data_IF_886599110773
#
_entry.id   IF_886599110773
#
_cell.length_a   1.000
_cell.length_b   1.000
_cell.length_c   1.000
_cell.angle_alpha   90.00
_cell.angle_beta   90.00
_cell.angle_gamma   90.00
#
_symmetry.space_group_name_H-M   'P 1'
#
loop_
_entity.id
_entity.type
_entity.pdbx_description
1 polymer ?
#
# COMPACT_ATOMS: atom_id res chain seq x y z
N UNK A 1 4.38 14.63 -20.80
CA UNK A 1 3.51 13.71 -19.59
C UNK A 1 3.47 12.31 -19.74
N UNK A 2 2.71 11.97 -21.04
CA UNK A 2 2.14 10.47 -21.10
C UNK A 2 3.90 9.89 -21.56
N UNK A 3 4.82 10.53 -22.51
CA UNK A 3 5.98 10.06 -22.60
C UNK A 3 6.86 9.60 -21.51
N UNK A 4 6.94 10.67 -20.19
CA UNK A 4 7.28 10.53 -19.18
C UNK A 4 7.23 9.33 -18.51
N UNK A 5 6.01 9.11 -18.39
CA UNK A 5 5.24 7.45 -17.87
C UNK A 5 5.80 6.78 -18.94
N UNK A 6 5.55 6.44 -19.92
CA UNK A 6 6.05 5.64 -20.78
C UNK A 6 7.98 5.03 -20.73
N UNK A 7 8.45 5.96 -20.27
CA UNK A 7 10.05 5.75 -20.08
C UNK A 7 9.98 5.39 -19.01
N UNK A 8 9.34 5.76 -17.74
CA UNK A 8 9.47 5.15 -16.87
C UNK A 8 9.27 3.37 -16.37
N UNK A 9 8.12 3.27 -17.20
CA UNK A 9 7.63 2.00 -17.56
C UNK A 9 8.34 1.26 -18.08
N UNK A 10 9.36 1.81 -19.37
CA UNK A 10 10.26 1.12 -20.01
C UNK A 10 11.46 0.36 -19.26
N UNK A 11 11.67 1.63 -18.18
CA UNK A 11 12.88 1.18 -17.45
C UNK A 11 12.76 0.31 -16.16
N UNK A 12 11.36 0.44 -16.30
CA UNK A 12 11.00 -0.81 -14.68
C UNK A 12 10.90 -2.10 -15.94
N UNK A 13 10.77 -1.94 -16.82
CA UNK A 13 10.74 -3.86 -17.18
C UNK A 13 11.99 -4.17 -17.38
N UNK A 14 12.71 -3.12 -18.24
CA UNK A 14 14.39 -3.59 -18.52
C UNK A 14 15.12 -3.91 -16.97
N UNK A 15 14.38 -3.42 -15.90
CA UNK A 15 15.33 -3.50 -14.26
C UNK A 15 15.32 -4.84 -14.05
N UNK A 16 16.78 -5.72 -14.21
CA UNK A 16 16.93 -6.68 -13.26
C UNK A 16 16.27 -6.95 -11.60
N UNK A 17 16.50 -5.70 -11.23
CA UNK A 17 16.11 -5.59 -9.71
C UNK A 17 15.00 -5.80 -9.82
N UNK A 18 14.01 -5.41 -10.42
CA UNK A 18 12.39 -5.19 -10.46
C UNK A 18 11.83 -6.94 -10.75
N UNK A 19 12.59 -7.61 -11.55
CA UNK A 19 12.07 -8.66 -12.11
C UNK A 19 12.31 -9.83 -10.53
N UNK A 20 13.60 -9.40 -10.05
CA UNK A 20 13.93 -10.49 -9.07
C UNK A 20 13.22 -9.77 -7.62
N UNK A 21 12.81 -8.88 -7.53
CA UNK A 21 11.53 -8.64 -6.20
C UNK A 21 10.59 -8.97 -7.10
N UNK A 22 9.74 -9.14 -8.51
CA UNK A 22 8.52 -9.33 -8.31
C UNK A 22 8.57 -10.98 -8.57
N UNK A 23 9.33 -11.68 -8.43
CA UNK A 23 9.95 -13.23 -8.56
C UNK A 23 9.67 -13.53 -6.68
N UNK A 24 10.47 -12.88 -5.88
CA UNK A 24 10.15 -12.79 -4.38
C UNK A 24 9.15 -12.22 -3.95
N UNK A 25 8.60 -11.82 -4.55
CA UNK A 25 6.94 -11.01 -3.74
C UNK A 25 6.22 -12.76 -4.43
N UNK A 26 6.10 -13.42 -5.40
CA UNK A 26 5.53 -14.23 -5.94
C UNK A 26 5.70 -15.36 -4.84
N UNK A 27 6.74 -15.90 -4.28
CA UNK A 27 7.28 -16.72 -3.82
C UNK A 27 6.83 -16.80 -2.31
N UNK A 28 7.30 -15.56 -1.68
CA UNK A 28 7.20 -15.15 -0.59
C UNK A 28 5.26 -15.45 -0.41
N UNK A 29 4.71 -14.40 -1.01
CA UNK A 29 3.45 -14.56 -1.38
C UNK A 29 2.92 -15.79 -1.29
N UNK A 30 3.15 -16.75 -1.79
CA UNK A 30 2.77 -18.24 -1.80
C UNK A 30 2.86 -19.07 -0.88
N UNK A 31 4.09 -18.89 0.20
CA UNK A 31 4.44 -19.49 0.91
C UNK A 31 4.04 -18.89 1.94
N UNK A 32 3.88 -17.69 2.67
CA UNK A 32 3.19 -17.21 3.65
C UNK A 32 1.43 -17.78 3.91
N UNK A 33 0.75 -17.64 2.49
CA UNK A 33 -0.42 -18.17 2.44
C UNK A 33 -0.36 -19.81 3.03
N UNK A 34 0.33 -20.73 1.97
CA UNK A 34 0.57 -21.67 2.31
C UNK A 34 0.40 -22.22 3.56
N UNK A 35 1.56 -21.80 4.47
CA UNK A 35 1.98 -21.92 5.40
C UNK A 35 1.36 -21.23 6.81
N UNK A 36 0.33 -20.45 6.24
CA UNK A 36 -0.52 -19.64 7.19
C UNK A 36 0.17 -18.94 8.08
N UNK A 37 1.31 -18.39 7.82
CA UNK A 37 2.34 -17.39 8.54
C UNK A 37 1.92 -16.26 8.33
N UNK A 38 1.43 -15.38 9.24
CA UNK A 38 0.93 -14.09 9.24
C UNK A 38 2.00 -12.83 9.44
N UNK A 39 2.29 -12.31 8.65
CA UNK A 39 2.86 -11.38 8.62
C UNK A 39 2.34 -10.22 9.33
N UNK A 40 2.58 -9.41 10.13
CA UNK A 40 2.20 -8.44 10.98
C UNK A 40 1.73 -8.65 12.28
N UNK A 41 2.12 -7.17 13.14
CA UNK A 41 2.21 -6.98 14.15
C UNK A 41 0.60 -6.80 14.53
N UNK A 42 -0.09 -7.75 15.09
CA UNK A 42 -1.28 -7.22 15.64
C UNK A 42 -0.95 -7.29 16.83
N UNK A 43 -1.08 -5.76 17.19
CA UNK A 43 -1.32 -5.29 18.72
C UNK A 43 -2.93 -5.39 18.87
N UNK A 44 -3.48 -6.50 18.81
CA UNK A 44 -4.80 -6.60 19.66
C UNK A 44 -4.78 -7.18 21.21
N UNK A 45 -5.20 -6.54 21.64
CA UNK A 45 -5.35 -6.50 23.14
C UNK A 45 -5.95 -7.62 23.52
N UNK A 46 -6.71 -8.65 22.79
CA UNK A 46 -6.78 -9.60 22.99
C UNK A 46 -6.05 -11.13 23.06
N UNK A 47 -5.37 -11.49 23.64
CA UNK A 47 -4.47 -12.57 23.72
C UNK A 47 -5.23 -13.67 23.31
N UNK A 48 -6.10 -13.97 23.04
CA UNK A 48 -6.98 -14.84 23.17
C UNK A 48 -7.49 -15.03 21.57
N UNK A 49 -7.17 -14.50 20.81
CA UNK A 49 -7.06 -14.74 18.97
C UNK A 49 -6.09 -15.07 18.70
N UNK A 50 -5.16 -15.64 19.51
CA UNK A 50 -4.10 -16.67 18.62
C UNK A 50 -5.16 -18.20 18.34
N UNK A 51 -6.06 -17.63 17.17
CA UNK A 51 -6.58 -18.74 16.86
C UNK A 51 -5.43 -19.47 15.89
N UNK A 52 -5.02 -20.78 15.88
CA UNK A 52 -4.69 -21.87 14.89
C UNK A 52 -5.31 -21.26 13.69
N UNK A 53 -4.81 -20.74 13.08
CA UNK A 53 -5.87 -20.02 11.60
C UNK A 53 -5.98 -21.67 10.88
N UNK A 54 -7.26 -22.09 11.10
CA UNK A 54 -7.07 -23.45 9.94
C UNK A 54 -6.91 -23.20 8.66
N UNK A 55 -6.84 -24.29 7.65
CA UNK A 55 -6.69 -24.17 6.58
C UNK A 55 -6.97 -22.79 6.03
N UNK A 56 -6.78 -21.59 5.74
CA UNK A 56 -7.79 -20.85 5.32
C UNK A 56 -7.87 -21.16 3.76
N UNK A 57 -9.30 -21.43 3.70
CA UNK A 57 -10.59 -21.62 1.80
C UNK A 57 -9.83 -20.01 1.28
N UNK A 58 -9.94 -20.35 -0.41
CA UNK A 58 -9.52 -19.34 -1.09
C UNK A 58 -10.49 -17.90 -0.60
N UNK A 59 -12.02 -18.22 -0.25
CA UNK A 59 -12.79 -16.63 0.04
C UNK A 59 -12.35 -16.73 1.21
N UNK A 60 -11.80 -17.15 2.37
CA UNK A 60 -11.15 -16.79 3.67
C UNK A 60 -9.82 -16.08 3.30
N UNK A 61 -8.62 -16.52 2.08
CA UNK A 61 -7.64 -15.97 2.38
C UNK A 61 -7.77 -14.37 1.61
N UNK A 62 -8.85 -14.09 0.85
CA UNK A 62 -9.32 -13.05 0.37
C UNK A 62 -9.94 -11.72 1.34
N UNK A 63 -10.52 -12.34 2.29
CA UNK A 63 -10.78 -12.05 3.51
C UNK A 63 -9.80 -11.60 4.54
N UNK A 64 -8.56 -12.29 4.71
CA UNK A 64 -7.59 -12.06 5.30
C UNK A 64 -6.37 -10.89 4.37
N UNK A 65 -6.51 -11.27 3.31
CA UNK A 65 -5.56 -9.85 2.36
C UNK A 65 -5.78 -8.82 2.48
N UNK A 66 -7.44 -8.54 2.75
CA UNK A 66 -8.46 -7.43 2.98
C UNK A 66 -8.22 -6.33 4.24
N UNK A 67 -8.01 -7.86 5.10
CA UNK A 67 -7.63 -6.94 6.58
C UNK A 67 -6.23 -7.42 6.80
N UNK A 68 -5.13 -7.36 5.86
CA UNK A 68 -4.13 -7.17 6.36
C UNK A 68 -2.87 -6.41 5.42
N UNK A 69 -2.44 -5.20 5.38
CA UNK A 69 -1.79 -4.32 4.54
C UNK A 69 -0.20 -4.63 4.38
N UNK A 70 0.75 -5.02 5.30
CA UNK A 70 2.06 -5.12 5.35
C UNK A 70 2.90 -5.87 4.61
N UNK A 71 2.19 -7.11 3.96
CA UNK A 71 3.23 -7.49 2.81
C UNK A 71 2.81 -6.86 1.47
N UNK A 72 1.63 -6.17 1.01
CA UNK A 72 1.53 -5.21 0.17
C UNK A 72 2.26 -3.98 -0.61
N UNK A 73 2.56 -3.57 1.13
CA UNK A 73 3.30 -1.93 1.57
C UNK A 73 4.48 -2.62 1.28
N UNK A 74 5.25 -3.65 1.51
CA UNK A 74 6.40 -3.78 1.50
C UNK A 74 7.23 -4.14 0.04
N UNK A 75 6.13 -4.67 -0.90
CA UNK A 75 6.54 -4.97 -2.44
C UNK A 75 6.44 -3.73 -2.80
N UNK A 76 5.38 -2.89 -3.03
CA UNK A 76 4.89 -1.69 -3.50
C UNK A 76 6.16 -0.51 -2.93
N UNK A 77 6.98 -0.39 -1.88
CA UNK A 77 7.90 0.26 -0.98
C UNK A 77 9.64 0.37 -1.95
N UNK A 78 9.43 -0.92 -2.14
CA UNK A 78 11.15 -1.38 -3.36
C UNK A 78 10.70 -1.04 -4.25
N UNK A 79 9.55 -1.23 -5.01
CA UNK A 79 8.97 -0.61 -6.24
C UNK A 79 9.00 0.98 -6.43
N UNK A 80 8.49 1.88 -5.42
CA UNK A 80 8.37 3.19 -5.11
C UNK A 80 9.85 3.74 -5.39
N UNK A 81 11.18 2.59 -4.29
CA UNK A 81 12.38 3.28 -4.56
C UNK A 81 12.80 2.82 -5.59
N UNK A 82 12.61 1.91 -6.52
CA UNK A 82 13.14 2.29 -7.82
C UNK A 82 13.16 3.34 -8.82
N UNK A 83 11.81 3.69 -8.46
CA UNK A 83 11.35 4.54 -9.40
C UNK A 83 11.69 6.02 -8.76
N UNK A 84 10.79 6.37 -7.96
CA UNK A 84 10.87 7.81 -7.39
C UNK A 84 12.11 8.06 -6.13
N UNK A 85 12.65 7.04 -5.54
CA UNK A 85 13.85 6.88 -4.43
C UNK A 85 15.38 7.55 -5.27
N UNK A 86 15.49 6.26 -6.18
CA UNK A 86 16.45 6.96 -7.27
C UNK A 86 16.91 7.67 -7.99
N UNK A 87 15.71 8.14 -8.29
CA UNK A 87 15.53 9.46 -9.10
C UNK A 87 15.80 10.82 -8.19
N UNK A 88 15.40 10.67 -7.11
CA UNK A 88 15.04 11.99 -6.44
C UNK A 88 17.09 11.85 -5.15
N UNK A 89 17.22 10.59 -5.02
CA UNK A 89 18.60 10.49 -3.97
C UNK A 89 19.76 10.82 -5.00
N UNK A 90 19.73 10.60 -6.44
CA UNK A 90 20.62 10.45 -7.38
C UNK A 90 20.73 12.25 -7.82
N UNK A 91 19.50 13.04 -7.57
CA UNK A 91 19.05 14.45 -8.60
C UNK A 91 19.00 13.84 -9.43
N UNK A 92 18.56 13.25 -10.23
CA UNK A 92 17.90 12.94 -11.91
C UNK A 92 16.84 13.70 -12.26
N UNK A 93 16.32 14.41 -11.69
CA UNK A 93 14.37 15.09 -11.58
C UNK A 93 15.25 16.48 -12.33
N UNK A 94 16.53 16.84 -11.65
CA UNK A 94 17.00 17.83 -12.24
C UNK A 94 17.26 18.02 -13.99
N UNK A 95 17.79 16.70 -14.12
CA UNK A 95 18.01 16.62 -15.60
C UNK A 95 16.43 17.04 -16.96
N UNK A 96 15.55 16.24 -15.75
CA UNK A 96 13.72 16.06 -16.55
C UNK A 96 13.38 17.12 -16.34
N UNK A 97 13.59 18.13 -15.17
CA UNK A 97 13.50 19.91 -15.46
C UNK A 97 14.32 20.77 -16.08
N UNK A 98 15.13 20.48 -16.53
CA UNK A 98 16.59 21.06 -17.61
C UNK A 98 15.78 20.79 -19.10
N UNK A 99 15.26 20.16 -19.37
CA UNK A 99 14.53 19.62 -20.64
C UNK A 99 13.17 20.53 -20.84
N UNK A 100 12.60 21.11 -19.89
CA UNK A 100 11.59 21.92 -20.09
C UNK A 100 10.11 21.32 -19.32
N UNK A 101 10.42 20.05 -18.80
CA UNK A 101 9.13 19.41 -18.07
C UNK A 101 9.27 20.09 -16.70
N UNK A 102 7.76 20.42 -16.66
CA UNK A 102 6.94 21.35 -15.21
C UNK A 102 7.46 20.34 -14.37
N UNK A 103 7.67 21.32 -12.92
CA UNK A 103 7.68 20.32 -11.83
C UNK A 103 6.30 19.56 -11.52
N UNK A 104 4.87 20.33 -11.67
CA UNK A 104 4.08 19.85 -11.38
C UNK A 104 4.15 18.27 -12.37
N UNK A 105 4.62 18.46 -13.61
CA UNK A 105 3.99 17.47 -14.61
C UNK A 105 4.80 16.28 -14.16
N UNK A 106 6.37 16.31 -13.94
CA UNK A 106 6.91 15.58 -12.85
C UNK A 106 6.32 14.71 -12.16
N UNK A 107 6.02 15.51 -10.37
CA UNK A 107 5.54 15.09 -9.70
C UNK A 107 4.29 14.37 -10.20
N UNK A 108 2.92 14.81 -10.34
CA UNK A 108 2.23 13.97 -10.99
C UNK A 108 2.57 12.85 -11.90
N UNK A 109 3.25 12.74 -12.85
CA UNK A 109 3.65 11.40 -13.34
C UNK A 109 4.14 10.38 -12.34
N UNK A 110 5.49 10.84 -11.31
CA UNK A 110 6.06 9.83 -10.83
C UNK A 110 4.69 9.14 -10.00
N UNK A 111 3.78 10.28 -9.15
CA UNK A 111 3.19 9.35 -8.58
C UNK A 111 2.18 8.39 -8.99
N UNK A 112 1.58 9.05 -10.05
CA UNK A 112 0.74 7.76 -11.21
C UNK A 112 1.40 6.28 -11.41
N UNK A 113 2.95 6.60 -12.06
CA UNK A 113 3.63 5.38 -12.06
C UNK A 113 3.66 4.45 -10.56
N UNK A 114 4.03 5.05 -9.66
CA UNK A 114 3.79 4.70 -8.38
C UNK A 114 2.31 3.62 -8.00
N UNK A 115 1.41 4.48 -8.20
CA UNK A 115 0.06 4.00 -8.16
C UNK A 115 0.13 2.73 -8.96
N UNK A 116 0.72 2.96 -10.07
CA UNK A 116 0.22 1.32 -11.38
C UNK A 116 1.14 0.53 -10.49
N UNK A 117 2.36 0.64 -9.74
CA UNK A 117 3.50 -0.58 -9.76
C UNK A 117 2.04 -0.92 -8.37
N UNK A 118 2.07 -0.26 -7.57
CA UNK A 118 1.01 -0.36 -6.54
C UNK A 118 -0.43 -1.59 -6.39
N UNK A 119 -0.99 -1.23 -8.07
CA UNK A 119 -2.46 -1.89 -8.34
C UNK A 119 -2.06 -2.91 -9.20
N UNK A 120 -0.36 -3.32 -9.44
CA UNK A 120 0.05 -4.75 -10.36
C UNK A 120 0.70 -5.36 -8.80
N UNK A 121 0.52 -4.85 -7.82
CA UNK A 121 1.22 -5.66 -7.12
C UNK A 121 0.04 -5.93 -5.74
N UNK A 122 -0.98 -5.33 -6.16
CA UNK A 122 -2.19 -5.50 -5.04
C UNK A 122 -3.20 -6.60 -6.30
N UNK A 123 -3.08 -6.45 -7.26
CA UNK A 123 -3.87 -7.46 -8.32
C UNK A 123 -3.17 -9.02 -8.11
N UNK A 124 -2.01 -8.67 -8.45
CA UNK A 124 -0.56 -9.85 -8.40
C UNK A 124 -1.08 -10.82 -6.82
N UNK A 125 -0.46 -9.98 -5.72
CA UNK A 125 -0.93 -10.54 -4.61
C UNK A 125 -2.41 -10.81 -4.13
N UNK A 126 -3.47 -10.74 -4.40
CA UNK A 126 -4.66 -11.33 -4.76
C UNK A 126 -5.02 -12.12 -5.01
N UNK A 127 -4.86 -12.42 -6.56
CA UNK A 127 -4.87 -13.09 -7.35
C UNK A 127 -3.47 -14.71 -6.78
N UNK A 128 -2.16 -14.69 -5.76
CA UNK A 128 -1.63 -15.89 -5.55
C UNK A 128 -2.48 -16.35 -4.31
N UNK A 129 -2.85 -15.05 -3.44
CA UNK A 129 -3.52 -15.57 -2.30
C UNK A 129 -4.97 -16.64 -2.57
N UNK A 130 -5.51 -16.08 -3.22
CA UNK A 130 -6.89 -16.78 -3.84
C UNK A 130 -6.71 -18.18 -4.01
N UNK A 131 -5.57 -18.37 -5.19
CA UNK A 131 -5.16 -19.04 -6.04
C UNK A 131 -4.51 -19.84 -4.97
N UNK A 132 -3.69 -19.60 -4.40
CA UNK A 132 -2.90 -20.43 -3.44
C UNK A 132 -3.73 -21.06 -2.14
N UNK A 133 -4.45 -20.66 -1.76
CA UNK A 133 -4.94 -21.09 -0.67
C UNK A 133 -6.29 -21.77 -1.21
N UNK A 134 -7.16 -21.77 -2.92
CA UNK A 134 -8.19 -22.63 -3.11
C UNK A 134 -7.32 -24.24 -3.71
N UNK A 135 -6.16 -23.65 -3.87
CA UNK A 135 -5.57 -25.05 -4.67
C UNK A 135 -5.46 -26.13 -3.58
N UNK A 136 -5.11 -25.49 -2.04
CA UNK A 136 -4.80 -26.13 -1.10
C UNK A 136 -5.96 -26.57 -0.22
N UNK A 137 -7.20 -26.29 -0.22
CA UNK A 137 -8.57 -25.73 0.73
C UNK A 137 -9.51 -25.84 0.27
N UNK A 138 -9.56 -25.47 -1.14
CA UNK A 138 -10.94 -25.29 -1.79
C UNK A 138 -11.07 -23.78 -1.77
N UNK A 139 -12.71 -24.00 -2.46
CA UNK A 139 -12.63 -22.50 -2.33
C UNK A 139 -13.32 -21.93 -1.53
N UNK A 140 -13.95 -22.54 -0.44
CA UNK A 140 -15.11 -21.97 0.61
C UNK A 140 -16.29 -21.96 0.48
N UNK A 141 -17.40 -21.67 0.90
CA UNK A 141 -18.82 -21.00 0.56
C UNK A 141 -18.88 -19.80 1.48
N UNK A 142 -19.48 -18.64 1.15
CA UNK A 142 -19.92 -17.62 2.00
C UNK A 142 -21.13 -17.35 1.93
N UNK A 143 -21.59 -16.67 2.63
CA UNK A 143 -22.97 -15.92 2.70
C UNK A 143 -23.21 -14.78 1.58
N UNK A 144 -24.06 -14.38 1.29
CA UNK A 144 -24.48 -14.10 0.12
C UNK A 144 -24.14 -12.52 0.03
N UNK A 145 -23.99 -12.08 1.38
CA UNK A 145 -23.77 -10.42 1.23
C UNK A 145 -22.25 -10.65 1.52
N UNK A 146 -21.36 -11.52 1.74
CA UNK A 146 -20.09 -11.75 1.77
C UNK A 146 -19.07 -11.26 0.68
N UNK A 147 -19.51 -10.93 -0.58
CA UNK A 147 -18.91 -10.71 -1.61
C UNK A 147 -19.10 -8.95 -1.83
N UNK A 148 -20.19 -8.64 -1.59
CA UNK A 148 -19.81 -6.70 -1.60
C UNK A 148 -19.57 -6.29 -0.67
N UNK A 149 -19.22 -7.19 0.86
CA UNK A 149 -18.27 -6.18 1.67
C UNK A 149 -17.01 -6.76 1.47
N UNK A 150 -16.79 -7.52 1.19
CA UNK A 150 -14.84 -7.76 0.46
C UNK A 150 -14.76 -6.89 -0.66
N UNK A 151 -15.69 -6.54 -1.45
CA UNK A 151 -15.22 -5.69 -2.46
C UNK A 151 -15.15 -4.38 -2.26
N UNK A 152 -16.18 -4.15 -1.53
CA UNK A 152 -15.64 -2.54 -0.53
C UNK A 152 -14.75 -2.63 0.12
N UNK A 153 -14.46 -3.43 1.21
CA UNK A 153 -13.04 -3.65 2.31
C UNK A 153 -11.64 -3.82 0.97
N UNK A 154 -11.82 -4.44 0.14
CA UNK A 154 -10.55 -4.50 -1.12
C UNK A 154 -10.47 -2.94 -1.78
N UNK A 155 -11.86 -2.39 -1.82
CA UNK A 155 -11.50 -1.04 -2.51
C UNK A 155 -10.92 -0.23 -1.83
N UNK A 156 -11.08 0.03 -0.16
CA UNK A 156 -10.85 0.52 0.49
C UNK A 156 -9.38 0.56 1.28
N UNK A 157 -9.54 -0.62 0.90
CA UNK A 157 -7.73 -1.54 1.46
C UNK A 157 -6.94 -0.96 -0.06
N UNK A 158 -7.42 -0.49 -1.29
CA UNK A 158 -6.43 -0.31 -2.53
C UNK A 158 -6.21 1.48 -1.97
N UNK A 159 -7.34 2.17 -2.07
CA UNK A 159 -7.27 3.45 -1.55
C UNK A 159 -6.22 3.61 -0.55
N UNK A 160 -6.41 2.99 0.57
CA UNK A 160 -5.33 3.26 1.98
C UNK A 160 -3.91 2.66 1.21
N UNK A 161 -3.71 1.80 -0.07
CA UNK A 161 -2.38 2.17 0.11
C UNK A 161 -2.08 3.36 -1.15
N UNK A 162 -2.90 3.71 -2.02
CA UNK A 162 -2.35 4.99 -2.28
C UNK A 162 -2.25 6.39 -1.03
N UNK A 163 -2.69 6.43 -0.17
CA UNK A 163 -2.53 6.98 0.74
C UNK A 163 -1.10 6.85 1.52
N UNK A 164 -0.59 5.70 1.75
CA UNK A 164 0.84 5.35 1.70
C UNK A 164 1.65 6.15 1.14
N UNK A 165 1.80 5.09 -0.65
CA UNK A 165 2.49 6.08 -1.50
C UNK A 165 2.30 7.56 -1.29
N UNK A 166 1.46 8.37 -1.00
CA UNK A 166 1.32 9.87 -1.24
C UNK A 166 2.55 10.15 0.33
N UNK A 167 1.97 9.39 1.71
CA UNK A 167 2.99 10.02 2.52
C UNK A 167 4.29 9.69 2.60
N UNK A 168 4.65 8.02 1.84
CA UNK A 168 6.19 7.94 1.05
C UNK A 168 6.73 8.92 0.22
N UNK A 169 5.46 9.14 -0.42
CA UNK A 169 6.49 10.02 -1.51
C UNK A 169 6.69 11.35 -0.90
N UNK A 170 5.80 12.03 0.19
CA UNK A 170 5.90 13.51 0.55
C UNK A 170 7.25 12.98 1.60
N UNK A 171 7.74 12.50 2.64
CA UNK A 171 8.59 12.17 3.56
C UNK A 171 10.23 12.10 2.06
N UNK A 172 9.90 11.61 0.98
CA UNK A 172 11.23 11.31 0.31
C UNK A 172 11.25 12.52 -0.43
N UNK A 173 10.63 13.27 -0.86
CA UNK A 173 10.62 14.67 -1.64
C UNK A 173 11.19 15.79 -0.30
N UNK A 174 10.87 15.28 0.42
CA UNK A 174 11.33 16.11 1.91
C UNK A 174 12.87 15.76 2.20
N UNK A 175 13.35 14.28 2.58
CA UNK A 175 14.51 14.19 2.63
C UNK A 175 15.75 14.02 1.80
N UNK A 176 14.98 13.75 0.41
CA UNK A 176 15.93 12.95 -0.86
C UNK A 176 16.41 11.62 -0.74
N UNK A 177 16.26 10.71 0.55
CA UNK A 177 17.09 9.90 0.58
C UNK A 177 16.28 8.28 1.02
N UNK A 178 16.73 7.67 0.10
CA UNK A 178 16.00 6.11 0.14
C UNK A 178 16.06 5.37 1.26
N UNK A 179 16.91 5.63 2.66
CA UNK A 179 16.86 4.82 3.52
C UNK A 179 15.01 5.39 4.07
N UNK A 180 14.97 6.63 3.97
CA UNK A 180 13.63 7.37 4.86
C UNK A 180 12.16 6.96 4.27
N UNK A 181 12.16 6.40 3.34
CA UNK A 181 11.07 5.39 2.37
C UNK A 181 11.17 3.98 3.47
N UNK A 182 11.80 3.45 3.93
CA UNK A 182 11.74 2.59 4.98
C UNK A 182 12.03 2.97 6.53
N UNK A 183 12.55 4.04 6.66
CA UNK A 183 11.88 4.18 8.08
C UNK A 183 10.70 4.98 8.09
N UNK A 184 9.89 5.48 6.99
CA UNK A 184 8.32 6.18 7.04
C UNK A 184 7.28 4.50 6.91
N UNK A 185 8.35 3.28 6.09
CA UNK A 185 7.33 1.97 6.69
C UNK A 185 7.27 1.98 7.95
N UNK A 186 8.46 1.65 8.44
CA UNK A 186 8.83 0.60 9.51
C UNK A 186 8.07 1.53 10.83
N UNK A 187 8.09 2.72 10.85
CA UNK A 187 7.84 4.25 12.35
C UNK A 187 6.75 4.21 11.66
N UNK A 188 5.94 5.15 10.17
CA UNK A 188 4.77 5.31 9.86
C UNK A 188 3.50 4.58 10.65
N UNK A 189 3.74 3.43 10.91
CA UNK A 189 2.47 2.34 11.40
C UNK A 189 2.47 2.39 12.61
N UNK A 190 3.43 2.66 13.39
CA UNK A 190 3.72 2.21 14.61
C UNK A 190 3.20 4.07 15.18
N UNK A 191 3.56 5.26 14.44
CA UNK A 191 3.18 6.28 14.89
C UNK A 191 1.75 6.71 14.71
N UNK A 192 1.13 6.17 13.29
CA UNK A 192 -0.44 6.13 13.23
C UNK A 192 -1.03 5.55 14.25
N UNK A 193 -0.35 4.14 14.86
CA UNK A 193 -1.09 3.97 15.65
C UNK A 193 -1.27 4.29 17.63
N UNK A 194 -0.10 4.99 17.72
CA UNK A 194 0.21 5.96 19.58
C UNK A 194 -1.32 6.48 19.62
N UNK A 195 -1.77 7.75 18.95
CA UNK A 195 -2.70 8.07 19.54
C UNK A 195 -4.00 7.13 20.06
N UNK A 196 -4.24 6.39 18.87
CA UNK A 196 -5.08 4.89 19.39
C UNK A 196 -5.13 4.94 20.74
N UNK A 197 -3.66 4.21 20.85
CA UNK A 197 -3.36 3.97 22.71
C UNK A 197 -4.10 4.79 23.88
N UNK A 198 -3.50 6.37 23.82
CA UNK A 198 -4.27 7.21 24.39
C UNK A 198 -6.06 7.33 24.19
N UNK A 199 -5.88 7.34 23.45
CA UNK A 199 -7.36 7.53 22.89
C UNK A 199 -8.80 6.56 22.11
N UNK A 200 -8.48 5.36 23.27
CA UNK A 200 -9.15 4.09 22.14
C UNK A 200 -10.80 4.41 22.29
N UNK A 201 -10.98 5.40 22.89
CA UNK A 201 -12.81 5.35 22.12
C UNK A 201 -13.01 6.27 21.27
N UNK A 202 -12.20 6.77 20.70
CA UNK A 202 -12.34 7.56 19.69
C UNK A 202 -12.38 6.71 18.79
N UNK A 203 -13.41 6.86 17.64
CA UNK A 203 -13.53 5.51 16.25
C UNK A 203 -12.86 6.57 15.12
N UNK A 204 -12.87 7.99 15.34
CA UNK A 204 -12.08 8.23 14.11
C UNK A 204 -10.35 8.04 14.07
N UNK A 205 -9.78 7.84 15.15
CA UNK A 205 -8.34 7.50 15.10
C UNK A 205 -8.18 5.99 14.45
N UNK A 206 -9.35 5.07 14.94
CA UNK A 206 -9.52 4.20 14.04
C UNK A 206 -8.73 3.66 12.38
N UNK A 207 -10.10 4.68 11.97
CA UNK A 207 -9.86 5.27 10.74
C UNK A 207 -8.64 6.04 9.81
N UNK A 208 -7.69 6.38 11.14
CA UNK A 208 -6.82 7.24 10.81
C UNK A 208 -5.20 6.17 10.88
N UNK A 209 -5.52 4.85 11.28
CA UNK A 209 -4.56 3.67 11.34
C UNK A 209 -4.37 3.33 9.56
N UNK A 210 -5.38 3.50 9.14
CA UNK A 210 -5.20 2.76 7.54
C UNK A 210 -5.73 1.74 7.29
N UNK A 211 -6.34 1.01 8.36
CA UNK A 211 -6.76 -0.23 8.53
C UNK A 211 -8.43 -0.68 8.31
N UNK A 212 -8.47 -1.41 7.48
CA UNK A 212 -9.91 -1.70 7.27
C UNK A 212 -10.42 -3.24 7.04
N UNK A 213 -11.14 -3.72 7.39
CA UNK A 213 -11.50 -5.25 7.16
C UNK A 213 -13.31 -5.23 6.81
N UNK A 214 -13.30 -6.56 6.44
CA UNK A 214 -14.80 -6.64 5.90
C UNK A 214 -15.52 -6.65 6.90
N UNK A 215 -15.52 -6.75 8.30
CA UNK A 215 -17.05 -7.05 9.08
C UNK A 215 -17.24 -4.95 9.01
N UNK A 216 -15.60 -4.44 9.23
CA UNK A 216 -16.50 -2.76 9.21
C UNK A 216 -17.04 -2.16 7.65
N UNK A 217 -16.79 -3.41 6.89
CA UNK A 217 -17.52 -2.89 5.60
C UNK A 217 -19.24 -3.71 4.97
N UNK A 218 -19.39 -3.86 6.40
CA UNK A 218 -20.99 -4.34 7.05
C UNK A 218 -21.62 -2.99 7.27
N UNK A 219 -20.58 -1.85 7.65
CA UNK A 219 -21.53 -0.32 8.48
C UNK A 219 -21.12 0.45 7.12
N UNK A 220 -22.22 0.94 7.26
CA UNK A 220 -21.85 2.32 5.92
C UNK A 220 -21.25 3.23 5.88
N UNK A 221 -21.67 3.35 7.11
CA UNK A 221 -20.97 4.69 8.26
C UNK A 221 -19.84 4.32 8.36
N UNK A 222 -19.33 3.45 8.43
CA UNK A 222 -17.96 3.54 8.91
C UNK A 222 -17.01 3.31 7.39
N UNK A 223 -17.57 2.46 6.29
CA UNK A 223 -17.02 3.04 5.08
C UNK A 223 -17.11 4.51 4.82
N UNK A 224 -17.90 5.02 4.84
CA UNK A 224 -17.92 6.17 4.78
C UNK A 224 -16.98 7.41 5.82
N UNK A 225 -16.75 7.07 6.87
CA UNK A 225 -15.69 7.80 7.94
C UNK A 225 -14.33 7.29 7.17
N UNK A 226 -14.16 6.14 6.72
CA UNK A 226 -12.77 5.01 6.09
C UNK A 226 -12.86 6.08 4.75
N UNK A 227 -13.29 6.10 3.70
CA UNK A 227 -13.27 6.40 2.73
C UNK A 227 -12.95 8.40 2.88
N UNK A 228 -13.33 9.01 3.61
CA UNK A 228 -13.10 10.55 4.09
C UNK A 228 -11.97 10.50 4.68
N UNK A 229 -11.52 9.78 5.44
CA UNK A 229 -10.19 9.98 5.84
C UNK A 229 -9.11 9.59 5.06
N UNK A 230 -9.27 8.03 4.84
CA UNK A 230 -8.56 8.02 3.08
C UNK A 230 -8.22 9.01 2.53
N UNK A 231 -9.24 9.99 2.01
CA UNK A 231 -9.40 11.02 0.83
C UNK A 231 -8.40 11.85 1.29
N UNK A 232 -8.74 12.71 2.52
CA UNK A 232 -8.47 13.61 3.07
C UNK A 232 -6.90 13.64 3.44
N UNK A 233 -6.69 12.70 3.77
CA UNK A 233 -4.96 12.42 4.20
C UNK A 233 -4.44 12.04 2.97
N UNK A 234 -4.59 11.54 1.75
CA UNK A 234 -3.89 11.53 0.62
C UNK A 234 -3.93 12.97 -0.22
N UNK A 235 -4.91 13.82 -0.06
CA UNK A 235 -4.51 15.11 -0.57
C UNK A 235 -4.05 16.22 0.30
N UNK A 236 -4.14 16.11 1.92
CA UNK A 236 -3.24 16.78 2.92
C UNK A 236 -1.74 16.28 1.96
N UNK A 237 -1.55 15.00 2.21
CA UNK A 237 -0.09 14.65 1.62
C UNK A 237 0.94 15.00 0.10
N UNK A 238 -0.16 14.29 -0.25
CA UNK A 238 0.15 15.03 -1.79
C UNK A 238 0.22 16.89 -2.15
N UNK A 239 -0.50 17.32 -1.57
CA UNK A 239 -0.43 18.98 -1.48
C UNK A 239 1.05 19.38 -1.07
N UNK A 240 1.19 19.09 0.37
CA UNK A 240 2.35 19.08 1.25
C UNK A 240 3.78 18.55 0.04
N UNK A 241 3.44 17.32 -0.11
CA UNK A 241 5.03 16.81 -0.69
C UNK A 241 4.93 17.46 -2.05
N UNK A 242 4.08 18.18 -3.06
CA UNK A 242 4.17 19.22 -3.96
C UNK A 242 4.71 20.43 -3.79
N UNK A 243 4.16 20.99 -2.44
CA UNK A 243 4.70 22.24 -1.74
C UNK A 243 5.88 22.55 -1.95
N UNK A 244 6.37 20.89 -0.87
CA UNK A 244 7.95 20.95 -0.74
C UNK A 244 8.94 20.86 -1.94
N UNK A 245 8.31 19.94 -2.79
CA UNK A 245 9.59 20.09 -3.99
C UNK A 245 9.66 21.19 -4.98
N UNK A 246 8.64 22.05 -4.91
CA UNK A 246 8.07 23.00 -5.73
C UNK A 246 9.16 24.50 -5.08
N UNK A 247 9.08 24.47 -3.25
CA UNK A 247 9.81 25.59 -2.68
C UNK A 247 11.90 25.26 -2.82
N UNK A 248 11.90 24.01 -3.19
CA UNK A 248 13.39 23.77 -3.25
C UNK A 248 13.62 24.12 -4.81
N UNK A 249 14.72 24.31 -4.42
CA UNK A 249 15.94 25.22 -5.98
C UNK A 249 16.28 24.21 -6.65
N UNK A 250 16.26 24.34 -7.87
CA UNK A 250 17.07 23.70 -9.04
C UNK A 250 18.48 23.48 -8.43
#
# INVERSE_FOLDING_TARGET
>A
MMDFIRADFYRLKRSKGFWITEFFCVILSATFFQANIHFGANISSNAAASQSLGKLTGLQALDYFAGNTDSLLFFTIIGLSMVLGVDLSRKLYKNCLSYGISKLSYYFSKFFVCVSIAAFHFLLILSISFVTASLSNGIGSAPSSFLPQLGTALFIKFLSTVTWIAIISFVLYASHSIVSIFLTYFLGGTLLTIPLIFYPDNEWLIYLTLRFNTNMAADSGAVIKAILTVVTVTLVFLISGLMVFKKKDL
#
